data_IF_080343183274
#
_entry.id   IF_080343183274
#
_cell.length_a   1.000
_cell.length_b   1.000
_cell.length_c   1.000
_cell.angle_alpha   90.00
_cell.angle_beta   90.00
_cell.angle_gamma   90.00
#
_symmetry.space_group_name_H-M   'P 1'
#
loop_
_entity.id
_entity.type
_entity.pdbx_description
1 polymer ?
#
# COMPACT_ATOMS: atom_id res chain seq x y z
N UNK A 1 2.95 -23.34 -13.08
CA UNK A 1 3.85 -22.94 -11.98
C UNK A 1 5.06 -23.79 -12.01
N UNK A 2 5.62 -24.94 -12.72
CA UNK A 2 6.81 -25.33 -12.34
C UNK A 2 7.70 -24.81 -13.25
N UNK A 3 7.14 -24.18 -14.48
CA UNK A 3 8.53 -23.40 -15.08
C UNK A 3 8.77 -21.88 -14.69
N UNK A 4 8.50 -21.58 -13.58
CA UNK A 4 8.20 -20.46 -13.21
C UNK A 4 9.74 -20.33 -11.73
N UNK A 5 9.22 -21.38 -10.65
CA UNK A 5 10.22 -22.19 -9.92
C UNK A 5 11.62 -22.38 -10.29
N UNK A 6 11.84 -22.93 -11.67
CA UNK A 6 12.94 -23.40 -12.49
C UNK A 6 13.81 -21.87 -12.76
N UNK A 7 13.27 -21.30 -13.09
CA UNK A 7 14.03 -19.49 -13.65
C UNK A 7 14.32 -18.91 -12.29
N UNK A 8 13.59 -19.05 -10.62
CA UNK A 8 13.92 -18.49 -9.55
C UNK A 8 15.38 -19.12 -8.68
N UNK A 9 14.77 -20.80 -9.01
CA UNK A 9 16.02 -21.40 -8.22
C UNK A 9 17.35 -21.21 -8.88
N UNK A 10 17.55 -20.57 -10.09
CA UNK A 10 19.07 -20.03 -10.15
C UNK A 10 19.65 -19.24 -9.49
N UNK A 11 19.23 -18.61 -8.72
CA UNK A 11 19.45 -17.91 -7.70
C UNK A 11 19.50 -17.92 -6.40
N UNK A 12 20.70 -18.22 -5.65
CA UNK A 12 20.77 -19.28 -4.62
C UNK A 12 20.24 -18.82 -2.94
N UNK A 13 19.74 -17.75 -3.14
CA UNK A 13 19.68 -17.10 -1.84
C UNK A 13 18.08 -16.10 -2.14
N UNK A 14 17.34 -16.76 -2.81
CA UNK A 14 15.98 -16.41 -3.39
C UNK A 14 14.59 -17.18 -2.16
N UNK A 15 14.15 -16.26 -1.74
CA UNK A 15 13.11 -16.91 -0.72
C UNK A 15 11.50 -16.93 -1.51
N UNK A 16 11.07 -17.86 -1.97
CA UNK A 16 10.46 -18.11 -3.01
C UNK A 16 8.83 -18.60 -2.03
N UNK A 17 7.70 -17.70 -1.78
CA UNK A 17 6.78 -18.42 -0.45
C UNK A 17 5.96 -18.38 -1.46
N UNK A 18 4.76 -19.33 -0.99
CA UNK A 18 3.04 -19.64 -1.64
C UNK A 18 2.32 -19.01 -0.34
N UNK A 19 1.96 -18.40 -0.65
CA UNK A 19 0.65 -17.47 0.26
C UNK A 19 -0.67 -18.09 0.10
N UNK A 20 -0.90 -18.19 0.85
CA UNK A 20 -2.87 -18.15 1.18
C UNK A 20 -3.57 -16.97 1.16
N UNK A 21 -4.87 -17.19 0.83
CA UNK A 21 -5.60 -16.09 1.48
C UNK A 21 -5.99 -15.95 2.42
N UNK A 22 -5.51 -15.16 3.31
CA UNK A 22 -6.04 -14.99 4.74
C UNK A 22 -6.65 -14.07 4.75
N UNK A 23 -7.74 -14.09 5.90
CA UNK A 23 -8.96 -13.61 5.62
C UNK A 23 -8.42 -12.19 6.21
N UNK A 24 -8.50 -10.96 6.20
CA UNK A 24 -8.07 -10.11 6.84
C UNK A 24 -8.27 -9.75 8.34
N UNK A 25 -6.93 -9.53 9.07
CA UNK A 25 -7.71 -9.64 10.46
C UNK A 25 -8.20 -8.13 10.68
N UNK A 26 -9.29 -8.16 11.68
CA UNK A 26 -9.88 -7.44 11.81
C UNK A 26 -9.41 -6.70 12.91
N UNK A 27 -8.49 -6.75 13.66
CA UNK A 27 -8.00 -6.33 14.76
C UNK A 27 -6.00 -6.25 14.72
N UNK A 28 -5.60 -5.74 15.06
CA UNK A 28 -4.06 -5.10 15.25
C UNK A 28 -3.57 -4.77 16.67
N UNK A 29 -2.14 -6.11 16.82
CA UNK A 29 -2.20 -5.75 18.43
C UNK A 29 -0.89 -5.07 18.24
N UNK A 30 -0.53 -4.15 19.00
CA UNK A 30 0.89 -3.36 19.17
C UNK A 30 0.99 -3.59 20.36
N UNK A 31 2.44 -3.88 20.64
CA UNK A 31 3.08 -4.25 21.56
C UNK A 31 4.07 -3.07 22.16
N UNK A 32 3.52 -2.36 23.42
CA UNK A 32 4.66 -1.37 23.80
C UNK A 32 4.81 -1.73 25.48
N UNK A 33 6.62 -1.20 25.76
CA UNK A 33 6.50 -1.60 27.29
C UNK A 33 5.58 -1.32 28.44
N UNK A 34 4.80 -3.09 28.69
CA UNK A 34 4.25 -2.99 29.67
C UNK A 34 2.90 -2.77 29.80
N UNK A 35 2.52 -2.72 28.14
CA UNK A 35 1.19 -2.40 28.17
C UNK A 35 1.07 -2.78 26.41
N UNK A 36 -0.47 -3.82 25.82
CA UNK A 36 -0.83 -4.06 24.83
C UNK A 36 -1.67 -3.09 24.12
N UNK A 37 -1.59 -2.90 22.93
CA UNK A 37 -2.89 -1.99 22.40
C UNK A 37 -3.82 -2.82 21.34
N UNK A 38 -4.95 -2.96 21.88
CA UNK A 38 -5.22 -3.41 20.41
C UNK A 38 -5.99 -2.25 19.91
N UNK A 39 -6.33 -2.73 18.42
CA UNK A 39 -6.75 -1.46 17.63
C UNK A 39 -7.54 -2.25 15.98
N UNK A 40 -8.47 -1.40 15.35
CA UNK A 40 -8.63 -2.59 14.39
C UNK A 40 -8.04 -1.93 13.40
N UNK A 41 -8.27 -3.14 12.29
CA UNK A 41 -6.71 -3.06 11.17
C UNK A 41 -7.77 -1.94 9.94
N UNK A 42 -6.64 -1.21 9.42
CA UNK A 42 -6.96 -0.01 8.95
C UNK A 42 -6.87 -0.65 7.46
N UNK A 43 -8.41 -0.86 7.07
CA UNK A 43 -8.84 -1.68 5.76
C UNK A 43 -9.44 -0.65 5.04
N UNK A 44 -9.24 0.75 5.07
CA UNK A 44 -9.93 1.81 3.75
C UNK A 44 -9.36 1.07 2.51
N UNK A 45 -10.57 1.81 1.95
CA UNK A 45 -11.20 1.18 0.70
C UNK A 45 -11.06 2.79 -0.25
N UNK A 46 -9.81 2.58 -1.17
CA UNK A 46 -9.99 4.26 -1.66
C UNK A 46 -10.92 4.31 -2.98
N UNK A 47 -11.41 3.13 -3.50
CA UNK A 47 -12.24 2.86 -4.72
C UNK A 47 -13.69 3.89 -5.27
N UNK A 48 -14.13 4.19 -3.97
CA UNK A 48 -15.79 5.45 -3.92
C UNK A 48 -15.51 6.05 -3.52
N UNK A 49 -14.24 6.81 -2.95
CA UNK A 49 -13.76 8.45 -2.51
C UNK A 49 -15.01 9.28 -2.79
N UNK A 50 -15.45 10.11 -2.13
CA UNK A 50 -16.03 11.55 -2.30
C UNK A 50 -15.07 12.55 -2.32
N UNK A 51 -14.44 12.73 -3.39
CA UNK A 51 -13.44 13.72 -3.42
C UNK A 51 -13.72 14.94 -3.97
N UNK A 52 -13.59 15.91 -3.10
CA UNK A 52 -14.02 17.46 -2.89
C UNK A 52 -12.72 18.15 -3.94
N UNK A 53 -13.06 18.22 -5.70
CA UNK A 53 -11.77 19.34 -5.37
C UNK A 53 -12.13 20.67 -4.60
N UNK A 54 -11.02 21.41 -4.50
CA UNK A 54 -10.75 22.59 -3.77
C UNK A 54 -10.28 23.38 -4.80
N UNK A 55 -9.60 23.20 -5.66
CA UNK A 55 -8.99 23.97 -6.29
C UNK A 55 -9.52 24.78 -7.49
N UNK A 56 -9.26 25.66 -9.13
CA UNK A 56 -9.91 26.26 -9.88
C UNK A 56 -10.07 25.14 -10.96
N UNK A 57 -8.72 24.32 -11.18
CA UNK A 57 -8.55 22.89 -12.41
C UNK A 57 -9.02 21.73 -11.84
N UNK A 58 -9.55 21.57 -12.31
CA UNK A 58 -9.80 19.80 -11.91
C UNK A 58 -9.07 18.83 -12.63
N UNK A 59 -8.58 17.97 -11.95
CA UNK A 59 -7.88 16.74 -12.31
C UNK A 59 -8.39 15.78 -13.31
N UNK A 60 -7.63 15.62 -14.22
CA UNK A 60 -8.63 14.32 -15.41
C UNK A 60 -8.48 13.25 -14.80
N UNK A 61 -9.33 12.16 -15.38
CA UNK A 61 -9.74 10.65 -14.88
C UNK A 61 -8.39 10.31 -14.73
N UNK A 62 -7.44 10.15 -15.56
CA UNK A 62 -6.19 9.70 -15.27
C UNK A 62 -5.53 10.11 -14.44
N UNK A 63 -5.21 11.59 -13.94
CA UNK A 63 -4.72 12.13 -12.63
C UNK A 63 -5.65 11.51 -11.74
N UNK A 64 -7.07 11.39 -11.20
CA UNK A 64 -7.57 11.24 -10.22
C UNK A 64 -7.04 9.40 -10.33
N UNK A 65 -7.67 8.71 -11.18
CA UNK A 65 -6.87 7.50 -11.16
C UNK A 65 -5.49 7.12 -10.24
N UNK A 66 -4.59 8.36 -10.67
CA UNK A 66 -3.12 8.61 -10.16
C UNK A 66 -3.52 8.67 -8.71
N UNK A 67 -4.17 9.89 -8.18
CA UNK A 67 -4.16 10.17 -6.92
C UNK A 67 -4.56 8.95 -6.01
N UNK A 68 -5.75 8.34 -6.39
CA UNK A 68 -6.10 6.97 -5.99
C UNK A 68 -5.16 6.46 -5.46
N UNK A 69 -4.67 5.60 -6.60
CA UNK A 69 -3.46 5.02 -6.31
C UNK A 69 -2.28 5.84 -5.39
N UNK A 70 -1.86 6.57 -5.48
CA UNK A 70 -0.72 6.93 -4.51
C UNK A 70 -1.56 7.61 -3.14
N UNK A 71 -2.82 7.40 -2.85
CA UNK A 71 -3.48 7.44 -1.35
C UNK A 71 -3.19 5.77 -0.67
N UNK A 72 -4.09 4.86 -1.91
CA UNK A 72 -3.24 3.27 -0.99
C UNK A 72 -2.42 3.41 -1.27
N UNK A 73 -1.06 3.67 -2.15
CA UNK A 73 0.18 3.45 -1.69
C UNK A 73 0.53 4.31 -0.27
N UNK A 74 0.03 5.19 -0.14
CA UNK A 74 0.82 6.04 1.20
C UNK A 74 0.17 5.31 2.98
N UNK A 75 -1.25 4.75 2.42
CA UNK A 75 -1.12 3.89 3.63
C UNK A 75 -0.67 2.84 4.43
N UNK A 76 -0.21 2.31 3.40
CA UNK A 76 0.87 1.38 3.68
C UNK A 76 2.30 2.03 3.80
N UNK A 77 2.94 2.99 4.22
CA UNK A 77 4.03 3.55 4.15
C UNK A 77 3.69 4.32 5.48
N UNK A 78 5.10 4.12 6.39
CA UNK A 78 5.45 4.95 8.02
C UNK A 78 5.32 6.55 7.46
N UNK A 79 4.26 7.33 8.39
CA UNK A 79 4.17 8.18 8.36
C UNK A 79 5.17 9.12 9.13
N UNK A 80 5.75 10.23 8.81
CA UNK A 80 4.98 11.24 7.09
C UNK A 80 5.38 10.76 6.08
N UNK A 81 4.83 10.55 5.04
CA UNK A 81 5.31 10.22 4.37
C UNK A 81 4.51 11.08 2.50
N UNK A 82 5.68 11.25 1.63
CA UNK A 82 4.67 11.66 0.52
C UNK A 82 5.06 10.94 -1.20
N UNK A 83 4.32 10.42 -1.39
CA UNK A 83 4.08 9.83 -2.02
C UNK A 83 3.61 10.09 -3.98
N UNK A 84 4.80 10.44 -4.68
CA UNK A 84 4.60 10.94 -6.16
C UNK A 84 4.52 9.25 -7.43
N UNK A 85 3.09 9.64 -7.70
CA UNK A 85 2.97 8.32 -8.80
C UNK A 85 2.14 8.99 -10.27
N UNK A 86 2.70 8.26 -11.00
CA UNK A 86 1.77 8.43 -12.51
C UNK A 86 1.81 6.94 -13.14
N UNK A 87 1.02 6.98 -13.89
CA UNK A 87 0.56 5.96 -14.52
C UNK A 87 0.16 4.58 -13.67
N UNK A 88 -0.18 4.73 -12.37
CA UNK A 88 -0.24 3.99 -11.40
C UNK A 88 0.86 3.03 -11.03
N UNK A 89 1.72 4.18 -11.38
CA UNK A 89 3.24 3.47 -10.54
C UNK A 89 3.81 3.96 -9.69
N UNK A 90 4.06 3.97 -8.22
CA UNK A 90 5.43 5.07 -7.65
C UNK A 90 6.64 5.17 -7.97
N UNK A 91 6.80 6.80 -8.49
CA UNK A 91 7.77 6.90 -9.38
C UNK A 91 8.61 7.76 -7.90
N UNK A 92 8.35 7.84 -6.73
CA UNK A 92 8.90 8.47 -5.71
C UNK A 92 8.20 8.25 -4.30
N UNK A 93 8.95 7.57 -3.29
CA UNK A 93 8.49 7.76 -1.60
C UNK A 93 9.23 8.24 -1.15
N UNK A 94 9.13 9.10 -0.34
CA UNK A 94 9.56 10.43 0.56
C UNK A 94 8.90 10.22 2.19
N UNK A 95 9.67 9.72 3.03
CA UNK A 95 9.82 9.63 4.57
C UNK A 95 10.45 10.43 4.86
N UNK A 96 9.90 11.77 6.39
CA UNK A 96 9.90 12.34 7.00
C UNK A 96 10.57 11.85 8.56
N UNK A 97 11.76 11.69 8.50
CA UNK A 97 11.82 10.94 10.07
C UNK A 97 12.46 11.73 10.65
#
# INVERSE_FOLDING_TARGET
>A
MMLHLKILSKKPNIRALVGKEIASDQEEMKFITGVVLNQKTDNADFSNMDLKTVTEIKPSKSKLEDLIFAIKVAKHVKSNAIVIAKNQMTLVLALDR
#
